data_IF_009771981126
#
_entry.id   IF_009771981126
#
_cell.length_a   1.000
_cell.length_b   1.000
_cell.length_c   1.000
_cell.angle_alpha   90.00
_cell.angle_beta   90.00
_cell.angle_gamma   90.00
#
_symmetry.space_group_name_H-M   'P 1'
#
loop_
_entity.id
_entity.type
_entity.pdbx_description
1 polymer ?
#
# COMPACT_ATOMS: atom_id res chain seq x y z
N UNK A 1 38.70 6.71 -61.78
CA UNK A 1 38.78 5.51 -62.27
C UNK A 1 38.37 4.31 -61.24
N UNK A 2 36.69 3.79 -61.41
CA UNK A 2 36.83 3.24 -60.77
C UNK A 2 37.00 1.62 -61.28
N UNK A 3 37.25 0.73 -60.16
CA UNK A 3 37.52 -0.84 -60.35
C UNK A 3 36.66 -1.51 -59.32
N UNK A 4 35.65 -2.44 -59.95
CA UNK A 4 34.41 -2.91 -59.12
C UNK A 4 34.38 -3.78 -60.15
N UNK A 5 35.03 -5.51 -59.31
CA UNK A 5 34.34 -6.93 -59.75
C UNK A 5 35.45 -7.76 -58.46
N UNK A 6 34.53 -8.54 -57.20
CA UNK A 6 33.40 -9.62 -57.60
C UNK A 6 32.93 -10.05 -56.28
N UNK A 7 32.29 -10.29 -56.05
CA UNK A 7 31.09 -11.55 -56.04
C UNK A 7 30.38 -11.53 -55.03
N UNK A 8 29.45 -12.20 -55.78
CA UNK A 8 28.06 -12.26 -55.30
C UNK A 8 27.82 -13.48 -54.65
N UNK A 9 27.79 -13.90 -53.41
CA UNK A 9 27.14 -15.22 -52.83
C UNK A 9 25.97 -15.32 -51.98
N UNK A 10 24.72 -15.95 -52.77
CA UNK A 10 23.51 -16.01 -52.24
C UNK A 10 23.22 -16.77 -50.81
N UNK A 11 22.41 -15.69 -49.86
CA UNK A 11 21.82 -16.46 -49.14
C UNK A 11 20.05 -16.31 -49.23
N UNK A 12 19.66 -17.47 -49.51
CA UNK A 12 18.24 -17.89 -49.42
C UNK A 12 17.32 -16.57 -48.29
N UNK A 13 16.47 -16.38 -49.07
CA UNK A 13 14.96 -15.90 -48.07
C UNK A 13 14.52 -17.36 -47.73
N UNK A 14 14.53 -17.43 -46.43
CA UNK A 14 13.54 -18.59 -46.09
C UNK A 14 13.26 -17.98 -44.68
N UNK A 15 11.44 -17.75 -45.23
CA UNK A 15 10.85 -17.03 -43.88
C UNK A 15 10.44 -18.20 -43.10
N UNK A 16 10.23 -17.03 -41.89
CA UNK A 16 9.52 -16.96 -40.79
C UNK A 16 8.01 -16.59 -40.78
N UNK A 17 6.82 -17.86 -41.10
CA UNK A 17 5.79 -17.10 -40.98
C UNK A 17 5.35 -17.82 -39.89
N UNK A 18 4.46 -16.42 -39.06
CA UNK A 18 3.29 -16.94 -38.73
C UNK A 18 3.67 -16.95 -37.31
N UNK A 19 3.61 -15.86 -35.95
CA UNK A 19 2.60 -15.71 -35.23
C UNK A 19 2.17 -14.27 -34.27
N UNK A 20 1.51 -13.98 -35.57
CA UNK A 20 0.49 -12.82 -35.20
C UNK A 20 -0.63 -13.10 -35.71
N UNK A 21 -1.83 -13.87 -34.51
CA UNK A 21 -3.13 -13.80 -34.70
C UNK A 21 -3.51 -13.74 -33.08
N UNK A 22 -4.02 -13.18 -32.49
CA UNK A 22 -4.82 -12.54 -32.66
C UNK A 22 -6.37 -12.82 -31.89
N UNK A 23 -6.18 -12.55 -30.67
CA UNK A 23 -7.59 -12.29 -29.49
C UNK A 23 -8.43 -12.86 -29.63
N UNK A 24 -8.91 -13.77 -28.28
CA UNK A 24 -9.17 -12.75 -27.05
C UNK A 24 -9.15 -13.39 -25.63
N UNK A 25 -8.54 -12.53 -24.59
CA UNK A 25 -8.68 -12.96 -22.73
C UNK A 25 -9.99 -13.34 -22.81
N UNK A 26 -11.02 -14.04 -23.23
CA UNK A 26 -11.87 -14.62 -22.63
C UNK A 26 -12.15 -16.23 -22.84
N UNK A 27 -11.75 -16.99 -21.74
CA UNK A 27 -12.08 -18.24 -21.43
C UNK A 27 -10.60 -18.98 -20.87
N UNK A 28 -10.23 -18.38 -19.72
CA UNK A 28 -9.86 -19.47 -18.54
C UNK A 28 -10.45 -19.08 -17.16
N UNK A 29 -11.41 -18.49 -17.16
CA UNK A 29 -12.61 -18.46 -16.11
C UNK A 29 -12.88 -20.00 -15.79
N UNK A 30 -12.23 -20.79 -15.08
CA UNK A 30 -12.62 -21.73 -14.55
C UNK A 30 -12.55 -21.24 -13.60
N UNK A 31 -13.93 -20.90 -12.75
CA UNK A 31 -14.42 -21.00 -11.71
C UNK A 31 -13.61 -21.90 -10.88
N UNK A 32 -12.51 -22.28 -10.37
CA UNK A 32 -12.37 -22.88 -9.33
C UNK A 32 -11.96 -22.03 -7.93
N UNK A 33 -13.22 -22.10 -7.42
CA UNK A 33 -13.89 -21.59 -5.99
C UNK A 33 -13.02 -22.83 -4.66
N UNK A 34 -12.23 -22.66 -4.27
CA UNK A 34 -11.77 -23.51 -3.25
C UNK A 34 -10.74 -24.15 -3.68
N UNK A 35 -9.77 -23.87 -4.32
CA UNK A 35 -7.87 -24.54 -4.24
C UNK A 35 -6.89 -24.15 -3.43
N UNK A 36 -6.47 -24.78 -2.58
CA UNK A 36 -4.96 -24.56 -2.18
C UNK A 36 -4.22 -23.64 -3.41
N UNK A 37 -4.06 -22.70 -3.03
CA UNK A 37 -2.76 -21.82 -3.88
C UNK A 37 -1.33 -21.81 -3.05
N UNK A 38 -0.60 -21.62 -3.94
CA UNK A 38 0.92 -21.49 -2.97
C UNK A 38 1.08 -20.00 -1.96
N UNK A 39 1.02 -20.13 -1.19
CA UNK A 39 1.80 -19.31 -0.31
C UNK A 39 2.05 -18.40 -0.81
N UNK A 40 2.25 -17.05 -0.69
CA UNK A 40 2.16 -15.83 -1.17
C UNK A 40 2.92 -14.76 0.21
N UNK A 41 3.58 -13.74 -0.50
CA UNK A 41 4.24 -12.69 0.36
C UNK A 41 3.09 -11.30 0.31
N UNK A 42 2.74 -11.06 1.54
CA UNK A 42 1.71 -9.51 1.30
C UNK A 42 2.81 -8.62 2.68
N UNK A 43 2.39 -7.25 2.13
CA UNK A 43 2.82 -6.04 2.79
C UNK A 43 2.21 -6.39 4.02
N UNK A 44 2.46 -6.06 5.44
CA UNK A 44 1.87 -5.68 6.30
C UNK A 44 2.30 -4.23 6.66
N UNK A 45 1.54 -3.19 6.72
CA UNK A 45 2.23 -1.87 6.85
C UNK A 45 1.30 -1.81 8.80
N UNK A 46 2.14 -1.02 9.40
CA UNK A 46 1.73 -0.36 10.80
C UNK A 46 1.90 0.57 10.91
N UNK A 47 1.24 1.40 11.83
CA UNK A 47 1.21 2.68 12.37
C UNK A 47 0.69 3.13 13.55
N UNK A 48 1.59 2.91 14.90
CA UNK A 48 1.81 2.79 15.67
C UNK A 48 2.90 3.82 16.52
N UNK A 49 2.54 4.05 17.51
CA UNK A 49 3.32 4.65 18.85
C UNK A 49 4.96 4.52 18.73
N UNK A 50 5.35 5.56 18.62
CA UNK A 50 7.21 5.81 18.38
C UNK A 50 7.45 4.51 19.60
N UNK A 51 6.60 4.34 20.57
CA UNK A 51 7.58 3.61 21.75
C UNK A 51 7.37 2.03 21.54
N UNK A 52 6.00 1.81 20.91
CA UNK A 52 5.35 0.34 20.59
C UNK A 52 6.21 -0.28 19.71
N UNK A 53 7.32 0.11 18.80
CA UNK A 53 7.69 -0.64 17.67
C UNK A 53 8.47 -1.88 18.03
N UNK A 54 8.92 -2.01 19.02
CA UNK A 54 10.07 -2.89 19.54
C UNK A 54 9.20 -4.22 19.60
N UNK A 55 7.77 -3.93 20.67
CA UNK A 55 6.87 -4.36 20.72
C UNK A 55 6.05 -5.10 19.62
N UNK A 56 5.71 -4.32 18.81
CA UNK A 56 5.39 -4.61 17.26
C UNK A 56 5.98 -5.95 16.71
N UNK A 57 7.09 -5.58 16.67
CA UNK A 57 8.28 -6.46 16.46
C UNK A 57 8.67 -7.72 16.59
N UNK A 58 8.60 -7.82 18.22
CA UNK A 58 8.50 -9.08 18.50
C UNK A 58 7.16 -9.46 18.53
N UNK A 59 6.13 -9.16 18.67
CA UNK A 59 4.74 -9.72 18.46
C UNK A 59 4.88 -10.12 16.84
N UNK A 60 5.43 -9.81 15.75
CA UNK A 60 5.18 -10.11 14.50
C UNK A 60 6.29 -11.26 14.27
N UNK A 61 7.65 -11.56 15.33
CA UNK A 61 8.50 -12.43 14.85
C UNK A 61 7.92 -13.94 15.77
N UNK A 62 7.39 -13.49 17.21
CA UNK A 62 6.22 -15.15 18.09
C UNK A 62 5.54 -15.67 17.09
N UNK A 63 4.90 -14.66 15.55
CA UNK A 63 3.74 -15.72 14.95
C UNK A 63 4.53 -15.99 13.38
N UNK A 64 5.43 -15.41 13.02
CA UNK A 64 5.88 -15.72 11.67
C UNK A 64 7.57 -15.20 11.32
N UNK A 65 8.02 -15.76 10.55
CA UNK A 65 9.47 -15.13 9.69
C UNK A 65 8.58 -14.04 9.36
N UNK A 66 9.12 -12.45 9.21
CA UNK A 66 9.04 -10.98 8.76
C UNK A 66 10.21 -10.24 8.27
N UNK A 67 10.61 -9.71 7.65
CA UNK A 67 11.46 -8.65 6.99
C UNK A 67 10.37 -7.25 7.43
N UNK A 68 11.18 -6.44 8.22
CA UNK A 68 10.54 -4.79 8.57
C UNK A 68 11.57 -4.20 8.94
N UNK A 69 10.54 -2.65 7.82
CA UNK A 69 11.92 -1.95 7.63
C UNK A 69 10.68 -1.07 8.31
N UNK A 70 11.39 0.68 9.30
CA UNK A 70 10.49 1.17 9.75
C UNK A 70 10.87 2.40 9.16
N UNK A 71 9.82 3.37 9.39
CA UNK A 71 9.80 5.22 9.01
C UNK A 71 9.73 5.67 10.61
N UNK A 72 9.89 7.15 10.80
CA UNK A 72 9.67 8.25 11.66
C UNK A 72 8.17 8.52 10.95
N UNK A 73 7.59 8.89 11.61
CA UNK A 73 6.15 9.06 11.27
C UNK A 73 5.23 10.58 11.76
N UNK A 74 4.23 10.99 11.82
CA UNK A 74 3.40 12.25 12.46
C UNK A 74 2.22 12.28 12.39
N UNK A 75 1.35 11.39 13.12
CA UNK A 75 -0.24 11.28 13.31
C UNK A 75 -1.09 12.38 13.00
N UNK A 76 -1.65 12.60 12.98
CA UNK A 76 -2.99 13.89 12.55
C UNK A 76 -4.16 13.55 12.96
N UNK A 77 -4.13 12.40 13.59
CA UNK A 77 -5.68 11.88 14.08
C UNK A 77 -6.08 13.43 15.26
N UNK A 78 -7.47 13.39 15.16
CA UNK A 78 -7.72 14.31 15.85
C UNK A 78 -8.20 13.56 17.48
N UNK A 79 -7.77 14.11 18.58
CA UNK A 79 -7.66 14.27 20.56
C UNK A 79 -8.52 15.10 20.70
N UNK A 80 -9.78 15.35 21.38
CA UNK A 80 -10.03 16.26 22.28
C UNK A 80 -8.95 16.63 23.26
N UNK A 81 -8.16 16.07 23.90
CA UNK A 81 -7.25 16.21 24.57
C UNK A 81 -6.04 17.14 24.26
N UNK A 82 -5.66 16.79 23.27
CA UNK A 82 -4.48 17.34 22.59
C UNK A 82 -4.46 18.62 21.43
N UNK A 83 -6.04 18.13 21.60
CA UNK A 83 -6.47 19.91 20.73
C UNK A 83 -6.68 20.66 22.03
N UNK A 84 -6.84 20.41 23.52
CA UNK A 84 -6.86 21.25 24.35
C UNK A 84 -5.63 21.91 24.48
N UNK A 85 -4.38 20.69 24.73
CA UNK A 85 -3.03 21.19 24.81
C UNK A 85 -2.52 21.72 23.71
N UNK A 86 -3.35 22.51 22.60
CA UNK A 86 -2.44 22.66 21.33
C UNK A 86 -1.44 21.72 20.58
N UNK A 87 -1.45 20.68 21.25
CA UNK A 87 -0.59 19.66 20.58
C UNK A 87 -1.65 18.99 19.53
N UNK A 88 -1.57 19.46 18.49
CA UNK A 88 -2.31 18.40 17.58
C UNK A 88 -1.68 16.85 16.73
N UNK A 89 -0.09 16.87 17.17
CA UNK A 89 0.36 16.00 16.72
C UNK A 89 1.02 14.94 17.41
N UNK A 90 1.17 13.53 17.02
CA UNK A 90 1.70 12.73 17.51
C UNK A 90 3.05 11.94 16.82
N UNK A 91 3.82 12.00 18.04
CA UNK A 91 5.10 10.80 17.08
C UNK A 91 4.16 9.08 17.10
N UNK A 92 4.77 8.94 15.58
CA UNK A 92 4.26 7.67 15.33
C UNK A 92 5.19 6.73 14.51
N UNK A 93 5.94 5.53 14.35
CA UNK A 93 6.53 5.20 13.24
C UNK A 93 6.11 3.87 12.58
N UNK A 94 5.78 4.07 11.53
CA UNK A 94 5.23 3.07 10.13
C UNK A 94 6.81 2.40 9.67
N UNK A 95 6.00 0.64 10.26
CA UNK A 95 6.55 -0.19 9.85
C UNK A 95 6.40 -0.89 8.40
N UNK A 96 6.96 -1.29 7.26
CA UNK A 96 6.59 -1.89 6.18
C UNK A 96 7.06 -3.18 6.64
N UNK A 97 6.60 -4.50 7.04
CA UNK A 97 6.79 -5.75 6.95
C UNK A 97 6.16 -6.81 5.98
N UNK A 98 7.20 -7.13 5.54
CA UNK A 98 6.99 -8.44 4.59
C UNK A 98 6.31 -9.80 5.29
N UNK A 99 5.00 -10.42 5.15
CA UNK A 99 5.18 -11.17 5.71
C UNK A 99 3.97 -12.48 4.80
N UNK A 100 4.51 -13.54 5.75
CA UNK A 100 3.38 -14.78 4.30
C UNK A 100 2.18 -14.70 4.52
N UNK A 101 1.28 -14.73 3.61
CA UNK A 101 -0.07 -14.35 3.62
C UNK A 101 -1.34 -15.33 4.47
N UNK A 102 -0.48 -16.40 4.95
CA UNK A 102 -0.74 -17.57 5.74
C UNK A 102 -1.18 -17.49 6.85
N UNK A 103 -0.37 -16.75 7.35
CA UNK A 103 -0.25 -16.37 8.70
C UNK A 103 -0.73 -14.67 8.88
N UNK A 104 -1.54 -14.56 8.27
CA UNK A 104 -1.65 -12.64 7.99
C UNK A 104 -3.12 -12.71 9.60
N UNK A 105 -3.94 -13.66 9.08
CA UNK A 105 -4.70 -13.86 10.26
C UNK A 105 -4.65 -14.04 11.69
N UNK A 106 -3.56 -14.77 12.01
CA UNK A 106 -2.51 -14.64 13.30
C UNK A 106 -1.79 -13.66 13.63
N UNK A 107 -1.33 -12.69 12.92
CA UNK A 107 -0.26 -11.87 12.84
C UNK A 107 -1.58 -10.66 13.59
N UNK A 108 -2.60 -10.11 12.65
CA UNK A 108 -3.37 -9.11 12.74
C UNK A 108 -3.75 -9.72 14.29
N UNK A 109 -4.38 -10.70 14.76
CA UNK A 109 -5.54 -10.89 15.74
C UNK A 109 -4.26 -10.29 17.32
N UNK A 110 -3.26 -11.13 16.93
CA UNK A 110 -2.13 -10.68 18.18
C UNK A 110 -1.16 -9.46 18.13
N UNK A 111 -1.65 -8.64 17.17
CA UNK A 111 -1.23 -7.32 16.95
C UNK A 111 -2.02 -6.68 17.79
N UNK A 112 -3.39 -6.79 17.02
CA UNK A 112 -4.85 -6.42 17.99
C UNK A 112 -4.65 -6.07 19.49
N UNK A 113 -4.44 -7.22 19.69
CA UNK A 113 -3.98 -7.66 21.17
C UNK A 113 -3.30 -7.41 22.25
N UNK A 114 -1.98 -7.90 21.42
CA UNK A 114 -0.77 -7.63 22.26
C UNK A 114 -0.34 -6.10 22.55
N UNK A 115 -0.39 -5.01 20.93
CA UNK A 115 -0.21 -3.82 21.01
C UNK A 115 -1.40 -3.28 21.49
N UNK A 116 -2.54 -3.31 21.82
CA UNK A 116 -3.72 -2.97 22.21
C UNK A 116 -4.31 -1.71 21.05
N UNK A 117 -3.87 -2.28 20.19
CA UNK A 117 -4.49 -1.73 18.79
C UNK A 117 -6.23 -1.35 18.96
N UNK A 118 -7.00 -2.20 19.69
CA UNK A 118 -8.66 -2.03 20.26
C UNK A 118 -8.82 -0.45 20.73
N UNK A 119 -7.50 -0.26 21.30
CA UNK A 119 -7.69 1.50 21.80
C UNK A 119 -7.07 2.53 20.94
N UNK A 120 -8.05 3.45 20.98
CA UNK A 120 -7.94 4.89 20.37
C UNK A 120 -6.36 5.04 20.67
N UNK A 121 -6.10 5.58 19.38
CA UNK A 121 -4.76 6.27 19.35
C UNK A 121 -3.54 5.60 19.50
N UNK A 122 -3.51 4.26 19.64
CA UNK A 122 -2.49 3.09 19.66
C UNK A 122 -1.76 2.56 18.55
N UNK A 123 -2.60 3.35 17.35
CA UNK A 123 -2.14 2.90 16.18
C UNK A 123 -3.17 1.67 15.25
N UNK A 124 -3.06 1.74 13.94
CA UNK A 124 -3.47 0.83 13.12
C UNK A 124 -2.56 -0.39 12.74
N UNK A 125 -3.32 -1.16 12.02
CA UNK A 125 -2.08 -2.31 11.03
C UNK A 125 -2.98 -2.67 9.95
N UNK A 126 -2.52 -2.98 8.83
CA UNK A 126 -3.47 -3.04 7.56
C UNK A 126 -2.52 -3.61 6.79
N UNK A 127 -3.20 -4.48 5.83
CA UNK A 127 -2.16 -5.52 4.94
C UNK A 127 -2.87 -4.46 3.66
N UNK A 128 -1.55 -5.04 2.44
CA UNK A 128 -1.64 -4.57 1.09
C UNK A 128 -1.15 -6.03 0.10
N UNK A 129 -2.11 -6.65 -0.60
CA UNK A 129 -1.79 -7.70 -1.54
C UNK A 129 -0.09 -6.87 -2.58
N UNK A 130 0.66 -7.91 -2.44
CA UNK A 130 1.70 -7.67 -3.44
C UNK A 130 1.50 -8.50 -5.27
N UNK A 131 2.35 -7.94 -6.16
CA UNK A 131 2.19 -8.53 -7.10
C UNK A 131 3.48 -8.93 -7.77
N UNK A 132 4.70 -8.51 -6.96
CA UNK A 132 5.67 -9.35 -7.18
C UNK A 132 6.58 -8.95 -5.94
N UNK A 133 7.98 -9.88 -6.33
CA UNK A 133 8.94 -10.01 -4.64
C UNK A 133 9.89 -10.48 -5.40
N UNK A 134 11.28 -10.03 -5.24
CA UNK A 134 12.74 -11.26 -5.33
C UNK A 134 12.01 -12.69 -4.83
N UNK A 135 12.16 -13.41 -5.45
CA UNK A 135 12.60 -15.00 -5.41
C UNK A 135 13.17 -15.53 -4.39
N UNK A 136 14.34 -14.65 -3.79
CA UNK A 136 15.10 -15.18 -2.76
C UNK A 136 14.14 -14.88 -1.48
N UNK A 137 13.68 -13.50 -1.27
CA UNK A 137 13.00 -12.81 -0.71
C UNK A 137 11.55 -14.07 -0.26
N UNK A 138 10.78 -13.91 -1.10
CA UNK A 138 10.00 -14.58 -1.30
C UNK A 138 10.06 -16.15 -0.55
N UNK A 139 10.46 -17.40 -1.27
CA UNK A 139 11.15 -18.24 -0.44
C UNK A 139 11.77 -18.02 1.16
N UNK A 140 12.37 -17.66 1.37
CA UNK A 140 12.99 -17.26 2.70
C UNK A 140 11.41 -16.77 3.48
N UNK A 141 10.71 -16.01 3.16
CA UNK A 141 9.60 -15.82 3.89
C UNK A 141 8.66 -16.98 4.02
N UNK A 142 8.23 -17.43 2.86
CA UNK A 142 7.10 -18.71 2.86
C UNK A 142 7.82 -19.66 2.93
N UNK A 143 9.16 -19.93 2.50
CA UNK A 143 9.24 -21.04 3.56
C UNK A 143 9.73 -21.29 5.04
N UNK A 144 9.54 -20.58 5.65
CA UNK A 144 9.29 -20.58 6.83
C UNK A 144 8.23 -20.59 7.88
N UNK A 145 7.09 -20.01 6.62
CA UNK A 145 5.78 -20.29 7.13
C UNK A 145 4.92 -21.13 7.31
N UNK A 146 4.04 -21.06 8.28
CA UNK A 146 3.19 -22.27 8.81
C UNK A 146 2.47 -23.23 8.07
N UNK A 147 2.21 -22.54 7.09
CA UNK A 147 1.61 -23.11 6.27
C UNK A 147 1.91 -22.59 4.62
N UNK A 148 2.09 -23.54 3.89
CA UNK A 148 2.93 -23.97 2.34
C UNK A 148 1.28 -23.27 1.44
N UNK A 149 0.69 -23.23 1.78
CA UNK A 149 -0.73 -22.94 0.97
C UNK A 149 -1.73 -22.19 1.24
N UNK A 150 -2.30 -21.32 0.77
CA UNK A 150 -3.35 -20.48 1.31
C UNK A 150 -4.84 -21.06 0.55
N UNK A 151 -5.80 -20.78 1.14
CA UNK A 151 -7.48 -21.01 0.59
C UNK A 151 -7.39 -19.76 -0.67
N UNK A 152 -7.90 -20.30 -1.61
CA UNK A 152 -7.94 -19.46 -2.65
C UNK A 152 -9.19 -18.28 -2.43
N UNK A 153 -10.42 -19.29 -1.67
CA UNK A 153 -11.46 -18.78 -1.09
C UNK A 153 -11.19 -17.39 -0.55
N UNK A 154 -10.37 -17.78 0.16
CA UNK A 154 -10.09 -16.23 1.33
C UNK A 154 -9.56 -15.35 0.57
N UNK A 155 -9.11 -14.81 -0.75
CA UNK A 155 -7.98 -13.84 -1.24
C UNK A 155 -9.16 -13.12 -1.31
N UNK A 156 -8.70 -12.06 -0.78
CA UNK A 156 -9.91 -10.50 -0.92
C UNK A 156 -10.18 -10.19 -2.61
N UNK A 157 -10.86 -9.90 -2.74
CA UNK A 157 -11.18 -9.31 -4.67
C UNK A 157 -11.30 -7.86 -4.09
N UNK A 158 -11.34 -7.33 -5.03
CA UNK A 158 -12.15 -5.63 -4.88
C UNK A 158 -12.90 -5.77 -4.32
N UNK A 159 -14.25 -6.33 -4.65
CA UNK A 159 -15.44 -6.40 -3.85
C UNK A 159 -15.75 -6.71 -2.72
N UNK A 160 -14.83 -7.56 -1.83
CA UNK A 160 -14.89 -7.93 -0.86
C UNK A 160 -14.16 -6.96 -0.18
N UNK A 161 -13.05 -5.83 -0.46
CA UNK A 161 -12.83 -5.02 0.11
C UNK A 161 -13.21 -3.41 0.78
N UNK A 162 -12.96 -3.41 2.02
CA UNK A 162 -14.03 -2.29 2.99
C UNK A 162 -12.83 -0.64 3.06
N UNK A 163 -11.60 -0.93 2.98
CA UNK A 163 -10.64 0.22 2.83
C UNK A 163 -9.77 0.29 1.58
N UNK A 164 -8.95 1.53 1.60
CA UNK A 164 -8.05 2.04 0.87
C UNK A 164 -7.38 2.56 1.63
N UNK A 165 -6.31 3.23 1.35
CA UNK A 165 -5.24 3.75 1.61
C UNK A 165 -5.14 4.66 0.24
N UNK A 166 -5.01 5.95 0.67
CA UNK A 166 -4.84 7.05 -0.12
C UNK A 166 -3.30 7.57 0.42
N UNK A 167 -2.45 7.45 -0.67
CA UNK A 167 -1.13 8.63 -0.63
C UNK A 167 -1.31 9.64 -1.45
N UNK A 168 -0.59 10.48 -0.82
CA UNK A 168 -0.55 12.08 -1.30
C UNK A 168 0.81 12.34 -0.94
N UNK A 169 1.56 12.33 -2.37
CA UNK A 169 3.28 13.28 -2.24
C UNK A 169 2.95 14.73 -2.20
N UNK A 170 3.32 15.62 -1.59
CA UNK A 170 2.73 16.88 -1.54
C UNK A 170 4.55 17.82 -1.23
N UNK A 171 4.66 19.05 -1.69
CA UNK A 171 6.09 19.38 -1.03
C UNK A 171 5.47 19.91 0.06
N UNK A 172 6.94 20.04 1.15
CA UNK A 172 7.43 20.20 1.95
C UNK A 172 6.68 21.61 2.59
N UNK A 173 5.98 21.42 3.64
CA UNK A 173 4.77 22.61 4.06
C UNK A 173 3.24 22.32 3.33
N UNK A 174 3.02 22.01 2.67
CA UNK A 174 1.92 21.47 2.39
C UNK A 174 0.66 21.04 2.83
N UNK A 175 1.43 19.83 3.45
CA UNK A 175 1.14 18.88 4.52
C UNK A 175 -0.62 19.14 5.34
N UNK A 176 -0.13 20.37 5.51
CA UNK A 176 -1.40 20.68 6.28
C UNK A 176 -3.12 20.87 5.43
N UNK A 177 -2.12 21.95 4.86
CA UNK A 177 -3.47 22.23 3.56
C UNK A 177 -3.99 20.86 2.67
N UNK A 178 -2.99 19.58 2.63
CA UNK A 178 -3.62 18.49 2.56
C UNK A 178 -4.78 17.60 3.17
N UNK A 179 -4.24 18.02 4.64
CA UNK A 179 -5.05 17.31 5.41
C UNK A 179 -6.15 18.09 5.77
N UNK A 180 -6.30 19.57 5.40
CA UNK A 180 -7.51 20.33 5.64
C UNK A 180 -8.70 19.85 4.64
N UNK A 181 -7.68 19.59 3.42
CA UNK A 181 -8.69 19.14 2.01
C UNK A 181 -9.41 17.83 2.20
N UNK A 182 -8.47 16.81 2.77
CA UNK A 182 -8.98 15.19 3.02
C UNK A 182 -9.49 15.35 4.34
N UNK A 183 -9.62 16.45 6.01
CA UNK A 183 -10.82 16.20 6.35
C UNK A 183 -12.13 16.97 6.01
N UNK A 184 -12.02 17.50 5.19
CA UNK A 184 -13.62 18.79 4.56
C UNK A 184 -13.64 17.53 3.63
N UNK A 185 -13.30 16.61 3.16
CA UNK A 185 -13.94 15.47 2.59
C UNK A 185 -14.43 14.27 3.09
N UNK A 186 -14.50 14.09 4.64
CA UNK A 186 -14.34 13.00 5.58
C UNK A 186 -13.38 12.46 6.18
N UNK A 187 -12.10 12.75 5.77
CA UNK A 187 -10.83 11.97 6.43
C UNK A 187 -10.86 11.72 7.99
N UNK A 188 -10.93 10.91 8.80
CA UNK A 188 -10.72 11.06 10.04
C UNK A 188 -8.96 11.21 10.86
N UNK A 189 -8.33 11.22 9.71
CA UNK A 189 -6.80 11.44 10.24
C UNK A 189 -6.03 11.27 8.99
N UNK A 190 -4.38 11.30 9.69
CA UNK A 190 -3.86 10.76 8.78
C UNK A 190 -2.56 10.68 9.42
N UNK A 191 -1.34 10.03 8.40
CA UNK A 191 0.15 9.97 9.32
C UNK A 191 0.79 10.42 7.97
N UNK A 192 1.60 11.57 8.70
CA UNK A 192 3.09 12.21 7.39
C UNK A 192 4.11 11.47 7.81
N UNK A 193 4.50 11.15 6.45
CA UNK A 193 6.45 10.88 6.63
C UNK A 193 7.15 12.24 5.29
N UNK A 194 8.18 12.18 6.34
CA UNK A 194 8.96 13.29 5.47
C UNK A 194 9.82 12.29 4.92
N UNK A 195 9.81 12.77 3.37
CA UNK A 195 10.64 11.87 2.46
C UNK A 195 11.11 12.98 1.98
N UNK A 196 12.11 12.30 0.82
CA UNK A 196 12.71 13.03 -0.27
C UNK A 196 11.98 12.49 -1.89
N UNK A 197 12.21 13.33 -2.79
CA UNK A 197 11.76 13.14 -4.37
C UNK A 197 13.49 13.01 -4.77
N UNK A 198 13.62 11.90 -5.79
CA UNK A 198 14.54 11.96 -6.66
C UNK A 198 14.05 12.35 -8.09
N UNK A 199 14.66 13.37 -8.24
CA UNK A 199 14.33 14.15 -9.15
C UNK A 199 14.81 13.31 -11.05
N UNK A 200 13.49 13.10 -11.66
CA UNK A 200 14.18 12.88 -12.94
C UNK A 200 13.75 13.70 -13.82
N UNK A 201 14.65 14.80 -15.00
CA UNK A 201 14.48 15.34 -15.71
C UNK A 201 13.45 15.22 -16.76
N UNK A 202 13.45 13.83 -17.25
CA UNK A 202 12.57 13.10 -18.25
C UNK A 202 10.93 12.88 -17.49
N UNK A 203 10.89 12.67 -16.78
CA UNK A 203 9.51 12.66 -15.74
C UNK A 203 9.18 14.21 -15.81
N UNK A 204 10.51 14.95 -15.57
CA UNK A 204 9.47 16.77 -15.36
C UNK A 204 9.35 16.83 -16.39
N UNK A 205 9.75 16.51 -17.36
CA UNK A 205 9.77 17.44 -18.90
C UNK A 205 7.77 16.75 -19.72
N UNK A 206 8.13 15.01 -18.74
CA UNK A 206 6.70 14.70 -19.41
C UNK A 206 5.65 15.32 -18.46
N UNK A 207 5.72 15.24 -17.35
CA UNK A 207 4.99 15.61 -16.41
C UNK A 207 4.85 17.14 -16.59
N UNK A 208 5.23 18.27 -16.91
CA UNK A 208 5.40 19.25 -17.53
C UNK A 208 5.56 20.46 -16.37
N UNK A 209 6.24 19.71 -14.72
CA UNK A 209 6.51 20.60 -13.69
C UNK A 209 7.74 20.12 -13.24
N UNK A 210 8.39 21.24 -12.22
CA UNK A 210 9.53 20.63 -11.42
C UNK A 210 9.62 20.10 -10.26
N UNK A 211 9.77 18.93 -9.68
CA UNK A 211 9.22 18.31 -8.29
C UNK A 211 10.42 18.93 -7.42
N UNK A 212 10.07 19.99 -6.09
CA UNK A 212 10.28 19.55 -4.83
C UNK A 212 11.22 18.52 -4.47
N UNK A 213 12.53 18.58 -4.10
CA UNK A 213 13.46 17.57 -3.29
C UNK A 213 13.04 17.35 -1.98
N UNK A 214 12.12 18.21 -1.43
CA UNK A 214 11.61 17.33 -0.19
C UNK A 214 10.06 17.64 -0.27
N UNK A 215 9.54 16.49 0.15
CA UNK A 215 8.33 16.15 0.17
C UNK A 215 7.79 15.71 1.26
N UNK A 216 6.52 15.45 1.46
CA UNK A 216 5.52 15.15 2.70
C UNK A 216 4.74 14.28 1.78
N UNK A 217 4.85 12.54 2.58
CA UNK A 217 3.90 11.45 1.92
C UNK A 217 2.85 11.18 3.27
N UNK A 218 1.84 12.27 3.10
CA UNK A 218 0.33 11.83 3.72
C UNK A 218 -0.58 9.99 3.09
N UNK A 219 -0.86 9.67 4.20
CA UNK A 219 -1.22 8.43 4.12
C UNK A 219 -2.65 8.68 5.43
N UNK A 220 -3.59 8.44 4.00
CA UNK A 220 -4.82 8.17 4.80
C UNK A 220 -5.66 7.23 4.91
N UNK A 221 -6.18 6.12 5.28
CA UNK A 221 -6.80 5.23 5.38
C UNK A 221 -8.29 5.69 5.61
N UNK A 222 -8.93 4.92 4.48
CA UNK A 222 -10.15 5.45 4.53
C UNK A 222 -11.51 4.15 4.43
N UNK A 223 -12.34 4.03 4.23
CA UNK A 223 -13.41 3.53 3.84
C UNK A 223 -13.50 3.61 2.41
N UNK A 224 -14.05 2.61 1.64
CA UNK A 224 -14.06 3.03 0.43
C UNK A 224 -15.07 3.60 -0.47
N UNK A 225 -16.30 3.85 0.42
CA UNK A 225 -17.16 4.75 -0.09
C UNK A 225 -16.58 6.38 0.00
N UNK A 226 -15.46 6.75 0.79
CA UNK A 226 -14.72 7.81 0.53
C UNK A 226 -13.55 8.24 0.46
N UNK A 227 -13.55 7.31 -0.65
CA UNK A 227 -12.16 7.41 -1.59
C UNK A 227 -11.97 8.08 -2.72
N UNK A 228 -13.36 8.23 -3.05
CA UNK A 228 -13.08 8.97 -4.60
C UNK A 228 -13.60 10.63 -3.56
N UNK A 229 -14.44 10.39 -2.82
CA UNK A 229 -14.27 12.24 -2.27
C UNK A 229 -13.08 13.14 -1.53
N UNK A 230 -12.45 11.99 -1.15
CA UNK A 230 -11.15 12.46 -0.79
C UNK A 230 -9.98 12.95 -1.90
N UNK A 231 -10.14 11.69 -2.75
CA UNK A 231 -9.14 11.90 -3.58
C UNK A 231 -9.36 13.39 -4.39
N UNK A 232 -10.35 13.37 -4.61
CA UNK A 232 -10.85 14.92 -5.58
C UNK A 232 -10.40 15.94 -4.77
N UNK A 233 -10.84 16.35 -3.23
CA UNK A 233 -10.20 17.01 -2.73
C UNK A 233 -8.94 17.27 -2.47
N UNK A 234 -8.01 16.29 -2.38
CA UNK A 234 -6.79 16.65 -2.80
C UNK A 234 -6.17 16.41 -3.73
N UNK A 235 -7.13 16.31 -4.89
CA UNK A 235 -6.25 16.60 -6.38
C UNK A 235 -6.71 18.40 -6.43
N UNK A 236 -7.94 19.16 -5.96
CA UNK A 236 -8.18 20.43 -6.37
C UNK A 236 -7.59 21.47 -5.39
N UNK A 237 -7.11 20.72 -3.92
CA UNK A 237 -6.15 21.67 -3.28
C UNK A 237 -4.85 21.63 -3.29
N UNK A 238 -4.33 20.27 -3.61
CA UNK A 238 -2.96 20.32 -3.40
C UNK A 238 -2.11 19.12 -4.44
N UNK A 239 -3.04 19.13 -6.00
CA UNK A 239 -2.68 18.75 -6.85
C UNK A 239 -1.46 18.83 -7.25
N UNK A 240 -1.11 17.96 -8.79
CA UNK A 240 -0.01 18.57 -9.40
C UNK A 240 0.04 19.41 -10.24
N UNK A 241 -0.85 20.64 -10.48
CA UNK A 241 -1.15 21.77 -10.82
C UNK A 241 -0.91 22.70 -10.25
N UNK A 242 -1.02 22.51 -9.11
CA UNK A 242 -0.99 23.39 -7.54
C UNK A 242 0.33 24.07 -7.46
N UNK A 243 0.63 24.65 -6.20
CA UNK A 243 1.91 25.14 -5.78
C UNK A 243 2.48 24.04 -4.76
N UNK A 244 1.28 23.33 -4.32
CA UNK A 244 2.14 21.98 -3.38
C UNK A 244 2.77 20.90 -4.83
N UNK A 245 2.03 20.97 -6.13
CA UNK A 245 2.47 19.74 -6.99
C UNK A 245 2.38 18.12 -6.21
N UNK A 246 1.22 17.86 -5.72
CA UNK A 246 1.00 16.84 -5.60
C UNK A 246 0.66 15.43 -6.34
N UNK A 247 1.32 14.12 -6.01
CA UNK A 247 0.65 13.00 -6.61
C UNK A 247 0.03 12.58 -5.54
N UNK A 248 -1.47 12.11 -6.37
CA UNK A 248 -2.20 11.74 -5.17
C UNK A 248 -2.83 10.05 -5.91
N UNK A 249 -2.27 9.21 -5.37
CA UNK A 249 -2.60 7.75 -5.86
C UNK A 249 -3.42 6.71 -4.97
N UNK A 250 -4.12 6.20 -4.63
CA UNK A 250 -4.62 4.87 -3.92
C UNK A 250 -3.89 3.34 -4.21
N UNK A 251 -3.50 2.53 -2.83
CA UNK A 251 -3.51 1.43 -2.45
C UNK A 251 -4.71 0.59 -1.87
N UNK A 252 -4.87 -0.86 -1.92
CA UNK A 252 -5.93 -1.81 -2.07
C UNK A 252 -5.58 -1.88 -0.73
N UNK A 253 -6.70 -2.02 0.04
CA UNK A 253 -6.58 -2.36 1.71
C UNK A 253 -7.48 -3.91 1.93
N UNK A 254 -6.47 -5.12 2.06
CA UNK A 254 -7.05 -5.99 2.65
C UNK A 254 -7.45 -6.59 3.49
N UNK A 255 -6.99 -6.23 4.96
CA UNK A 255 -7.43 -6.31 6.28
C UNK A 255 -6.40 -5.48 6.80
N UNK A 256 -7.35 -5.18 8.33
CA UNK A 256 -7.23 -3.86 9.05
C UNK A 256 -7.12 -4.57 10.71
N UNK A 257 -6.94 -3.71 11.26
CA UNK A 257 -6.73 -3.73 12.99
C UNK A 257 -6.36 -2.09 13.19
N UNK A 258 -7.00 -2.11 14.67
CA UNK A 258 -7.41 -1.33 15.13
C UNK A 258 -8.08 0.60 15.02
N UNK A 259 -8.77 0.11 13.92
CA UNK A 259 -9.90 1.03 13.59
C UNK A 259 -10.94 0.98 14.05
N UNK A 260 -11.40 1.53 15.58
CA UNK A 260 -12.35 1.72 16.33
C UNK A 260 -13.45 2.34 15.87
N UNK A 261 -14.88 2.18 15.92
CA UNK A 261 -15.70 1.26 16.47
C UNK A 261 -16.84 1.34 15.86
N UNK A 262 -17.45 1.51 14.74
CA UNK A 262 -18.71 1.29 13.73
C UNK A 262 -18.79 0.00 12.76
N UNK A 263 -17.87 -0.73 12.66
CA UNK A 263 -17.51 -1.46 11.59
C UNK A 263 -18.00 -3.20 11.81
N UNK A 264 -17.45 -3.42 12.94
CA UNK A 264 -17.10 -4.72 12.78
C UNK A 264 -18.26 -5.51 13.87
N UNK A 265 -19.14 -4.53 14.65
CA UNK A 265 -20.41 -5.00 15.10
C UNK A 265 -21.54 -5.74 13.91
N UNK A 266 -21.67 -5.19 12.61
CA UNK A 266 -22.16 -5.52 11.41
C UNK A 266 -21.67 -7.34 10.93
N UNK A 267 -20.09 -7.49 10.83
CA UNK A 267 -19.85 -9.24 10.28
C UNK A 267 -20.08 -10.05 11.13
N UNK A 268 -20.31 -9.95 12.61
CA UNK A 268 -20.18 -11.09 13.52
C UNK A 268 -22.00 -11.71 13.99
N UNK A 269 -23.14 -10.51 13.39
CA UNK A 269 -24.43 -10.30 13.60
C UNK A 269 -24.84 -11.92 11.96
N UNK A 270 -24.52 -11.50 11.36
CA UNK A 270 -24.38 -12.32 9.66
C UNK A 270 -24.18 -13.84 10.00
N UNK A 271 -23.64 -14.35 11.34
CA UNK A 271 -23.43 -15.62 11.19
C UNK A 271 -23.17 -16.26 12.50
N UNK A 272 -24.62 -15.63 13.69
CA UNK A 272 -25.38 -16.43 14.61
C UNK A 272 -27.03 -16.95 14.00
#
# INVERSE_FOLDING_TARGET
MADKRQTKSSVRAGGIANVLGGTPIANMLGMRQGGKLPNRVKLLVSIVNKNDIERLKEVIDDCSVSLTVAFAGTGTAHSQVLDYLGIGETEKTVAFSLIPESDEDLIMREIRTKISLYLVGRGISFTVPLTGISEIVANGITGAASEKAVDGSKIMTSETRQYDLIIAAVAAGFVDEAMEAARGAGAAGGTIIHAHALNNTKAEQFIGVSLLEERDLLLILTKREGKLPIMQALFDSVGLKTQAGGIIFSLPVDKTAGISASDEVAAEEANQ
#
